data_IF_157895433360
#
_entry.id   IF_157895433360
#
_cell.length_a   1.000
_cell.length_b   1.000
_cell.length_c   1.000
_cell.angle_alpha   90.00
_cell.angle_beta   90.00
_cell.angle_gamma   90.00
#
_symmetry.space_group_name_H-M   'P 1'
#
loop_
_entity.id
_entity.type
_entity.pdbx_description
1 polymer ?
#
# COMPACT_ATOMS: atom_id res chain seq x y z
N UNK A 1 52.81 -37.20 4.57
CA UNK A 1 51.46 -37.93 5.73
C UNK A 1 50.38 -36.96 5.09
N UNK A 2 49.33 -37.20 4.68
CA UNK A 2 48.03 -37.12 4.09
C UNK A 2 47.47 -36.68 5.53
N UNK A 3 47.23 -35.13 4.73
CA UNK A 3 45.85 -34.70 5.67
C UNK A 3 45.00 -34.02 4.73
N UNK A 4 43.96 -34.78 5.01
CA UNK A 4 42.53 -34.37 4.81
C UNK A 4 42.36 -32.96 5.61
N UNK A 5 41.70 -32.17 5.27
CA UNK A 5 41.37 -31.38 6.32
C UNK A 5 39.82 -30.80 5.83
N UNK A 6 38.93 -31.56 7.24
CA UNK A 6 37.49 -31.57 6.37
C UNK A 6 36.72 -29.63 6.01
N UNK A 7 36.09 -29.88 5.11
CA UNK A 7 34.95 -28.89 5.01
C UNK A 7 34.20 -28.52 6.16
N UNK A 8 33.24 -28.10 6.38
CA UNK A 8 31.81 -26.83 6.73
C UNK A 8 32.89 -26.49 8.54
N UNK A 9 32.51 -25.24 8.32
CA UNK A 9 31.70 -24.40 8.70
C UNK A 9 30.94 -22.78 7.72
N UNK A 10 29.64 -23.18 6.95
CA UNK A 10 28.86 -22.24 7.80
C UNK A 10 28.97 -21.06 7.11
N UNK A 11 28.59 -20.43 5.62
CA UNK A 11 27.65 -19.07 4.94
C UNK A 11 28.09 -18.08 6.53
N UNK A 12 28.59 -17.13 6.62
CA UNK A 12 28.86 -15.95 7.09
C UNK A 12 29.55 -14.99 6.00
N UNK A 13 28.60 -15.23 4.48
CA UNK A 13 28.89 -14.12 3.50
C UNK A 13 27.87 -14.22 2.56
N UNK A 14 26.48 -13.80 2.53
CA UNK A 14 25.70 -12.92 1.47
C UNK A 14 24.73 -12.03 2.52
N UNK A 15 25.97 -10.94 3.12
CA UNK A 15 25.04 -9.70 3.06
C UNK A 15 25.79 -8.56 1.74
N UNK A 16 24.91 -8.38 0.95
CA UNK A 16 25.11 -7.06 -0.17
C UNK A 16 25.80 -7.58 -1.90
N UNK A 17 24.90 -8.23 -2.45
CA UNK A 17 25.15 -7.84 -3.81
C UNK A 17 24.07 -8.19 -4.92
N UNK A 18 23.74 -7.46 -4.79
CA UNK A 18 21.93 -7.51 -5.97
C UNK A 18 21.48 -6.04 -5.90
N UNK A 19 21.73 -5.15 -6.95
CA UNK A 19 20.83 -3.85 -7.37
C UNK A 19 19.95 -4.54 -8.58
N UNK A 20 18.70 -4.22 -8.29
CA UNK A 20 17.83 -4.23 -9.05
C UNK A 20 16.07 -5.47 -8.73
N UNK A 21 15.33 -3.68 -8.56
CA UNK A 21 13.60 -4.86 -8.15
C UNK A 21 13.81 -4.65 -6.42
N UNK A 22 13.14 -3.06 -5.62
CA UNK A 22 12.73 -3.34 -4.58
C UNK A 22 11.29 -3.99 -4.34
N UNK A 23 11.87 -5.23 -3.85
CA UNK A 23 10.70 -6.02 -3.18
C UNK A 23 10.38 -5.43 -2.18
N UNK A 24 9.38 -4.39 -2.36
CA UNK A 24 8.88 -3.69 -0.72
C UNK A 24 8.04 -5.26 -0.61
N UNK A 25 8.47 -5.92 0.30
CA UNK A 25 7.91 -7.07 1.03
C UNK A 25 6.23 -6.06 1.55
N UNK A 26 5.59 -6.84 0.38
CA UNK A 26 3.85 -6.64 0.60
C UNK A 26 3.52 -7.40 1.80
N UNK A 27 2.72 -6.89 2.78
CA UNK A 27 2.10 -7.93 4.20
C UNK A 27 1.07 -8.38 3.24
N UNK A 28 1.01 -9.65 3.92
CA UNK A 28 0.08 -10.63 3.99
C UNK A 28 -1.61 -10.12 4.04
N UNK A 29 -2.68 -10.60 3.22
CA UNK A 29 -3.85 -10.49 3.90
C UNK A 29 -4.52 -9.67 4.95
N UNK A 30 -3.89 -10.85 5.95
CA UNK A 30 -4.56 -10.68 7.49
C UNK A 30 -3.75 -9.70 8.02
N UNK A 31 -2.30 -8.84 7.69
CA UNK A 31 -1.57 -8.22 8.33
C UNK A 31 -1.87 -6.57 7.51
N UNK A 32 -2.40 -6.60 6.31
CA UNK A 32 -2.85 -5.54 5.45
C UNK A 32 -4.37 -5.04 6.06
N UNK A 33 -5.31 -6.30 6.67
CA UNK A 33 -6.51 -5.91 7.35
C UNK A 33 -6.18 -5.03 8.43
N UNK A 34 -5.39 -6.10 9.02
CA UNK A 34 -4.86 -5.54 10.78
C UNK A 34 -4.25 -4.03 10.54
N UNK A 35 -3.58 -3.45 9.50
CA UNK A 35 -2.76 -2.42 9.10
C UNK A 35 -3.73 -1.06 9.06
N UNK A 36 -4.87 -1.49 8.02
CA UNK A 36 -6.03 -0.58 7.47
C UNK A 36 -6.60 -0.02 8.55
N UNK A 37 -7.25 -1.17 9.59
CA UNK A 37 -8.07 -1.22 10.87
C UNK A 37 -7.12 -0.02 11.60
N UNK A 38 -6.13 -0.35 11.75
CA UNK A 38 -5.40 0.60 12.61
C UNK A 38 -5.05 2.29 11.91
N UNK A 39 -5.21 2.41 11.21
CA UNK A 39 -4.99 3.71 9.90
C UNK A 39 -6.07 4.48 10.85
N UNK A 40 -4.96 5.70 10.98
CA UNK A 40 -5.17 6.80 12.42
C UNK A 40 -4.78 8.17 11.53
N UNK A 41 -4.84 7.85 9.68
CA UNK A 41 -4.77 8.72 9.26
C UNK A 41 -5.36 10.10 9.12
N UNK A 42 -5.41 11.40 9.28
CA UNK A 42 -6.30 12.49 9.08
C UNK A 42 -5.84 13.72 8.38
N UNK A 43 -6.50 13.61 7.62
CA UNK A 43 -6.00 15.10 6.48
C UNK A 43 -6.14 16.10 7.08
N UNK A 44 -5.72 17.33 6.80
CA UNK A 44 -5.85 18.92 7.12
C UNK A 44 -5.85 19.76 5.98
N UNK A 45 -6.24 21.17 6.13
CA UNK A 45 -6.46 22.08 5.01
C UNK A 45 -7.71 22.39 4.09
N UNK A 46 -8.26 23.10 3.16
CA UNK A 46 -8.96 22.90 2.47
C UNK A 46 -9.61 21.58 1.83
N UNK A 47 -10.89 21.49 1.00
CA UNK A 47 -11.43 19.87 0.53
C UNK A 47 -10.05 19.60 -0.48
N UNK A 48 -9.91 20.32 -1.53
CA UNK A 48 -8.59 19.78 -2.24
C UNK A 48 -7.66 19.21 -2.03
N UNK A 49 -6.67 20.12 -0.79
CA UNK A 49 -5.51 19.54 -0.15
C UNK A 49 -6.01 18.30 0.56
N UNK A 50 -6.96 18.30 1.38
CA UNK A 50 -7.37 17.24 1.60
C UNK A 50 -7.27 16.07 0.81
N UNK A 51 -8.04 16.24 -0.18
CA UNK A 51 -8.12 14.79 -1.19
C UNK A 51 -6.59 14.49 -2.17
N UNK A 52 -6.20 15.75 -1.85
CA UNK A 52 -4.88 15.27 -1.87
C UNK A 52 -3.99 14.44 -1.33
N UNK A 53 -3.93 14.91 -0.26
CA UNK A 53 -3.20 14.11 0.86
C UNK A 53 -3.99 12.90 1.36
N UNK A 54 -5.20 12.72 0.54
CA UNK A 54 -5.85 11.38 0.76
C UNK A 54 -5.93 10.34 -0.23
N UNK A 55 -5.37 10.87 -1.42
CA UNK A 55 -4.88 10.19 -2.72
C UNK A 55 -3.29 9.69 -2.17
N UNK A 56 -2.60 10.92 -1.87
CA UNK A 56 -1.31 10.30 -1.92
C UNK A 56 -0.81 9.08 -0.50
N UNK A 57 -1.72 9.43 0.71
CA UNK A 57 -1.71 7.90 1.84
C UNK A 57 -2.43 6.81 1.11
N UNK A 58 -3.57 6.76 0.20
CA UNK A 58 -3.94 5.53 -0.59
C UNK A 58 -2.54 5.01 -1.33
N UNK A 59 -2.04 6.22 -2.05
CA UNK A 59 -1.09 5.33 -3.34
C UNK A 59 -0.14 4.70 -2.16
N UNK A 60 0.65 5.17 -1.07
CA UNK A 60 1.30 4.79 -0.22
C UNK A 60 1.05 3.00 0.57
N UNK A 61 -0.55 3.07 0.86
CA UNK A 61 -0.81 1.96 1.53
C UNK A 61 -1.18 1.16 0.90
N UNK A 62 -1.61 1.32 -0.60
CA UNK A 62 -1.49 0.17 -1.73
C UNK A 62 -0.23 -0.22 -2.13
N UNK A 63 0.94 0.17 -1.99
CA UNK A 63 2.28 -0.40 -2.10
C UNK A 63 2.40 -1.28 -0.79
N UNK A 64 2.01 -0.83 0.16
CA UNK A 64 2.49 -1.82 1.36
C UNK A 64 1.79 -3.13 1.36
N UNK A 65 0.19 -3.17 1.43
CA UNK A 65 -0.53 -4.09 1.78
C UNK A 65 -0.80 -4.85 0.55
N UNK A 66 -1.40 -5.99 0.99
CA UNK A 66 -1.39 -7.24 0.15
C UNK A 66 -2.08 -7.33 -1.78
N UNK A 67 -1.86 -7.75 -2.70
CA UNK A 67 -2.13 -7.17 -4.06
C UNK A 67 -3.56 -6.74 -4.19
N UNK A 68 -4.37 -8.32 -3.59
CA UNK A 68 -5.77 -8.12 -3.67
C UNK A 68 -6.24 -6.60 -2.71
N UNK A 69 -5.69 -6.41 -1.78
CA UNK A 69 -6.32 -5.36 -1.03
C UNK A 69 -5.65 -3.80 -1.36
N UNK A 70 -4.12 -3.95 -2.40
CA UNK A 70 -3.54 -2.54 -2.67
C UNK A 70 -4.58 -2.66 -4.33
N UNK A 71 -5.16 -3.11 -5.54
CA UNK A 71 -5.74 -3.19 -5.95
C UNK A 71 -6.98 -2.06 -6.00
N UNK A 72 -7.70 -2.07 -5.31
CA UNK A 72 -8.82 -1.58 -4.51
C UNK A 72 -8.37 0.06 -4.21
N UNK A 73 -7.67 0.04 -3.30
CA UNK A 73 -7.06 0.77 -2.42
C UNK A 73 -6.19 2.19 -3.92
N UNK A 74 -5.95 1.75 -4.77
CA UNK A 74 -4.95 2.29 -5.80
C UNK A 74 -6.02 3.19 -6.57
N UNK A 75 -6.91 2.37 -6.87
CA UNK A 75 -8.25 2.92 -7.56
C UNK A 75 -9.20 4.40 -6.61
N UNK A 76 -9.12 3.82 -5.60
CA UNK A 76 -9.69 4.68 -4.45
C UNK A 76 -8.37 6.09 -4.26
N UNK A 77 -7.39 5.89 -4.38
CA UNK A 77 -6.19 7.27 -4.59
C UNK A 77 -6.29 8.10 -6.16
N UNK A 78 -6.87 7.35 -7.29
CA UNK A 78 -6.73 8.06 -8.50
C UNK A 78 -8.31 8.77 -8.51
N UNK A 79 -9.65 7.92 -7.81
CA UNK A 79 -10.48 9.29 -7.50
C UNK A 79 -10.47 10.40 -6.70
N UNK A 80 -9.49 9.78 -5.68
CA UNK A 80 -9.21 10.92 -5.04
C UNK A 80 -8.09 12.31 -5.57
N UNK A 81 -7.62 11.77 -6.35
CA UNK A 81 -6.45 12.51 -7.31
C UNK A 81 -7.43 13.52 -8.16
N UNK A 82 -8.24 12.72 -8.49
CA UNK A 82 -9.31 13.82 -9.61
C UNK A 82 -10.29 14.83 -8.60
N UNK A 83 -10.52 14.05 -7.35
CA UNK A 83 -11.09 15.70 -6.65
C UNK A 83 -10.39 16.72 -6.19
N UNK A 84 -9.12 16.23 -5.67
CA UNK A 84 -7.57 17.66 -5.70
C UNK A 84 -7.95 18.22 -7.10
N UNK A 85 -7.97 17.32 -8.32
CA UNK A 85 -7.60 18.46 -8.71
C UNK A 85 -8.95 19.06 -9.61
N UNK A 86 -10.01 19.19 -8.80
CA UNK A 86 -11.49 19.31 -8.95
C UNK A 86 -11.31 20.83 -8.62
N UNK A 87 -11.87 21.82 -9.01
CA UNK A 87 -12.19 23.33 -8.25
C UNK A 87 -12.48 23.44 -6.44
N UNK A 88 -13.23 22.79 -6.73
CA UNK A 88 -14.11 22.65 -5.09
C UNK A 88 -13.40 21.97 -4.60
N UNK A 89 -12.99 20.79 -4.32
CA UNK A 89 -12.60 19.28 -3.57
C UNK A 89 -13.56 18.61 -2.93
N UNK A 90 -14.88 18.92 -3.71
CA UNK A 90 -16.03 18.35 -3.69
C UNK A 90 -16.34 16.79 -4.25
N UNK A 91 -16.87 16.01 -4.19
CA UNK A 91 -16.91 14.44 -4.68
C UNK A 91 -18.40 14.58 -4.96
N UNK A 92 -18.32 14.22 -6.36
CA UNK A 92 -19.69 14.05 -6.95
C UNK A 92 -20.13 12.63 -6.73
N UNK A 93 -21.29 12.13 -6.79
CA UNK A 93 -21.90 11.22 -6.91
C UNK A 93 -21.26 10.00 -7.40
N UNK A 94 -20.47 10.38 -8.74
CA UNK A 94 -19.97 8.85 -9.38
C UNK A 94 -19.07 8.86 -8.81
N UNK A 95 -17.70 9.52 -7.95
CA UNK A 95 -16.70 9.51 -7.19
C UNK A 95 -17.17 9.31 -6.06
N UNK A 96 -17.99 9.05 -5.00
CA UNK A 96 -18.97 8.81 -4.07
C UNK A 96 -18.87 7.27 -4.07
N UNK A 97 -19.45 7.25 -5.19
CA UNK A 97 -19.96 5.55 -5.51
C UNK A 97 -19.15 4.25 -5.82
N UNK A 98 -17.97 5.03 -6.70
CA UNK A 98 -16.96 4.57 -6.75
C UNK A 98 -15.87 4.56 -5.58
N UNK A 99 -15.61 5.23 -4.62
CA UNK A 99 -15.10 4.63 -3.68
C UNK A 99 -16.11 3.66 -2.78
N UNK A 100 -17.43 3.88 -2.43
CA UNK A 100 -18.04 2.77 -2.01
C UNK A 100 -17.72 1.72 -2.52
N UNK A 101 -17.49 1.32 -3.38
CA UNK A 101 -17.27 0.34 -4.47
C UNK A 101 -16.44 -0.64 -4.36
N UNK A 102 -15.30 0.25 -4.20
CA UNK A 102 -13.38 -0.39 -3.98
C UNK A 102 -13.57 -0.61 -2.19
N UNK A 103 -13.98 0.61 -1.61
CA UNK A 103 -14.43 0.32 0.26
C UNK A 103 -15.06 -1.16 0.30
N UNK A 104 -16.10 -1.34 -0.57
CA UNK A 104 -17.20 -2.98 -0.57
C UNK A 104 -15.83 -4.17 -0.76
N UNK A 105 -15.33 -4.04 -1.86
CA UNK A 105 -13.90 -5.05 -2.08
C UNK A 105 -13.19 -4.96 -1.05
N UNK A 106 -12.66 -4.22 -0.76
CA UNK A 106 -11.85 -4.50 0.65
C UNK A 106 -12.40 -5.28 1.80
N UNK A 107 -13.80 -5.08 1.93
CA UNK A 107 -14.33 -5.43 3.09
C UNK A 107 -14.53 -6.87 2.82
N UNK A 108 -14.29 -7.86 1.03
CA UNK A 108 -14.28 -8.91 0.82
C UNK A 108 -13.46 -9.47 1.76
N UNK A 109 -12.25 -9.15 1.73
CA UNK A 109 -10.96 -9.48 2.16
C UNK A 109 -10.74 -9.40 3.87
N UNK A 110 -11.07 -8.22 4.54
CA UNK A 110 -11.16 -7.85 5.57
C UNK A 110 -11.85 -7.88 6.54
N UNK A 111 -12.36 -9.30 6.58
CA UNK A 111 -13.79 -9.55 7.32
C UNK A 111 -13.44 -10.01 8.92
#
# INVERSE_FOLDING_TARGET
MKKLVPAVVLAAGMLLTGCAGGTTTRLSVEESCTFLNGDTFVPTGSPQEQAGQISQHYQEVADKVAPEISAPIGKMADIMKQVAESPTGAKTADQTAGLTEQLNKIGEYCK
#
